data_IF_241259992711
#
_entry.id   IF_241259992711
#
_cell.length_a   1.000
_cell.length_b   1.000
_cell.length_c   1.000
_cell.angle_alpha   90.00
_cell.angle_beta   90.00
_cell.angle_gamma   90.00
#
_symmetry.space_group_name_H-M   'P 1'
#
loop_
_entity.id
_entity.type
_entity.pdbx_description
1 polymer ?
#
# COMPACT_ATOMS: atom_id res chain seq x y z
N UNK A 1 -32.25 15.19 -39.66
CA UNK A 1 -31.63 15.24 -40.97
C UNK A 1 -30.54 15.05 -41.50
N UNK A 2 -30.00 13.42 -41.84
CA UNK A 2 -28.86 13.07 -42.29
C UNK A 2 -27.67 12.77 -41.22
N UNK A 3 -27.21 11.64 -41.43
CA UNK A 3 -27.45 10.11 -41.90
C UNK A 3 -26.32 9.26 -41.43
N UNK A 4 -27.15 7.85 -41.57
CA UNK A 4 -26.03 6.81 -41.60
C UNK A 4 -24.98 6.51 -42.19
N UNK A 5 -23.72 6.11 -41.70
CA UNK A 5 -23.05 5.01 -42.48
C UNK A 5 -22.25 3.68 -41.75
N UNK A 6 -22.64 2.98 -42.22
CA UNK A 6 -22.77 1.36 -42.30
C UNK A 6 -21.82 0.99 -43.07
N UNK A 7 -20.50 0.31 -42.86
CA UNK A 7 -19.90 -0.21 -43.69
C UNK A 7 -19.21 -1.87 -43.06
N UNK A 8 -20.02 -2.61 -43.80
CA UNK A 8 -19.46 -4.11 -43.42
C UNK A 8 -18.49 -4.04 -44.31
N UNK A 9 -17.36 -4.68 -43.92
CA UNK A 9 -16.52 -5.79 -44.40
C UNK A 9 -16.25 -7.30 -44.43
N UNK A 10 -16.65 -8.15 -45.67
CA UNK A 10 -16.77 -9.88 -45.89
C UNK A 10 -15.44 -10.24 -45.38
N UNK A 11 -15.73 -11.68 -44.77
CA UNK A 11 -15.42 -12.85 -44.95
C UNK A 11 -14.51 -13.29 -45.87
N UNK A 12 -13.45 -13.92 -45.48
CA UNK A 12 -12.64 -14.74 -46.72
C UNK A 12 -12.19 -16.00 -46.08
N UNK A 13 -12.62 -16.78 -45.95
CA UNK A 13 -12.35 -18.46 -45.97
C UNK A 13 -11.17 -18.82 -46.86
N UNK A 14 -10.40 -18.82 -46.71
CA UNK A 14 -9.22 -20.02 -47.08
C UNK A 14 -8.87 -21.47 -46.39
N UNK A 15 -9.99 -22.69 -46.92
CA UNK A 15 -9.17 -23.78 -46.70
C UNK A 15 -7.83 -24.50 -47.38
N UNK A 16 -7.05 -24.67 -47.00
CA UNK A 16 -5.99 -25.49 -47.46
C UNK A 16 -5.47 -26.70 -46.53
N UNK A 17 -6.17 -28.09 -46.85
CA UNK A 17 -5.50 -29.54 -46.46
C UNK A 17 -4.33 -29.88 -47.55
N UNK A 18 -3.54 -30.47 -46.70
CA UNK A 18 -2.88 -31.39 -47.52
C UNK A 18 -2.46 -32.38 -46.33
N UNK A 19 -2.62 -33.45 -46.36
CA UNK A 19 -2.12 -34.94 -46.30
C UNK A 19 -0.25 -34.81 -45.84
N UNK A 20 -0.98 -35.61 -44.55
CA UNK A 20 -0.02 -36.95 -44.22
C UNK A 20 1.29 -37.45 -44.87
N UNK A 21 2.34 -37.94 -43.91
CA UNK A 21 3.54 -38.41 -44.23
C UNK A 21 3.82 -38.98 -42.45
N UNK A 22 3.28 -40.44 -42.43
CA UNK A 22 4.29 -40.87 -41.58
C UNK A 22 5.41 -41.54 -41.98
N UNK A 23 6.30 -41.77 -41.20
CA UNK A 23 7.70 -41.58 -40.73
C UNK A 23 8.11 -42.52 -39.34
N UNK A 24 7.97 -43.51 -38.82
CA UNK A 24 8.73 -43.98 -37.53
C UNK A 24 10.19 -44.00 -37.60
N UNK A 25 10.86 -43.60 -36.38
CA UNK A 25 11.89 -43.61 -36.00
C UNK A 25 11.96 -43.89 -34.23
N UNK A 26 12.01 -44.97 -33.95
CA UNK A 26 12.74 -44.70 -32.50
C UNK A 26 13.81 -43.99 -32.31
N UNK A 27 13.99 -43.27 -31.18
CA UNK A 27 15.21 -42.64 -30.55
C UNK A 27 14.30 -42.12 -29.10
N UNK A 28 14.67 -42.54 -27.92
CA UNK A 28 15.37 -42.41 -26.69
C UNK A 28 14.37 -40.81 -26.26
N UNK A 29 13.65 -41.14 -25.28
CA UNK A 29 13.08 -40.45 -24.61
C UNK A 29 13.68 -39.91 -23.56
N UNK A 30 14.49 -39.21 -23.63
CA UNK A 30 14.96 -37.57 -22.54
C UNK A 30 13.86 -36.67 -22.73
N UNK A 31 12.71 -36.86 -21.50
CA UNK A 31 11.59 -35.96 -21.50
C UNK A 31 12.71 -34.98 -20.83
N UNK A 32 13.08 -34.00 -21.28
CA UNK A 32 13.25 -32.56 -20.77
C UNK A 32 11.69 -31.82 -21.21
N UNK A 33 10.98 -31.82 -19.74
CA UNK A 33 9.80 -30.79 -19.91
C UNK A 33 10.46 -29.69 -20.07
N UNK A 34 10.21 -28.92 -21.93
CA UNK A 34 10.40 -27.45 -21.39
C UNK A 34 8.73 -27.03 -21.11
N UNK A 35 8.86 -26.79 -19.36
CA UNK A 35 7.95 -25.90 -18.99
C UNK A 35 7.60 -24.83 -20.36
N UNK A 36 6.50 -24.53 -20.71
CA UNK A 36 5.73 -23.63 -21.52
C UNK A 36 6.10 -22.22 -21.07
N UNK A 37 6.87 -21.03 -21.85
CA UNK A 37 7.36 -19.71 -21.62
C UNK A 37 6.05 -19.13 -20.61
N UNK A 38 4.82 -19.85 -20.70
CA UNK A 38 3.83 -18.72 -20.28
C UNK A 38 3.36 -19.24 -18.37
N UNK A 39 3.77 -20.40 -17.70
CA UNK A 39 3.31 -20.76 -16.53
C UNK A 39 4.21 -20.32 -15.47
N UNK A 40 4.06 -18.93 -14.79
CA UNK A 40 4.84 -18.12 -13.77
C UNK A 40 4.35 -18.74 -12.44
N UNK A 41 5.19 -19.73 -11.87
CA UNK A 41 4.91 -20.33 -10.79
C UNK A 41 4.69 -18.88 -9.47
N UNK A 42 3.65 -19.17 -8.65
CA UNK A 42 3.80 -18.36 -7.42
C UNK A 42 5.40 -18.59 -6.81
N UNK A 43 6.00 -17.30 -6.92
CA UNK A 43 7.27 -17.07 -6.00
C UNK A 43 7.20 -18.01 -4.48
N UNK A 44 8.40 -18.67 -3.90
CA UNK A 44 8.52 -18.79 -2.85
C UNK A 44 9.30 -17.59 -1.96
N UNK A 45 8.86 -16.85 -1.29
CA UNK A 45 9.89 -16.15 0.10
C UNK A 45 10.43 -16.63 1.03
N UNK A 46 11.83 -16.16 0.92
CA UNK A 46 12.88 -16.69 2.59
C UNK A 46 12.50 -15.36 3.26
N UNK A 47 13.09 -15.79 5.02
CA UNK A 47 13.51 -14.70 5.82
C UNK A 47 14.10 -14.18 5.21
N UNK A 48 13.98 -12.61 5.65
CA UNK A 48 15.04 -11.67 4.75
C UNK A 48 15.05 -11.00 3.39
N UNK A 49 14.00 -11.68 2.60
CA UNK A 49 13.83 -11.36 1.01
C UNK A 49 13.60 -10.01 1.35
N UNK A 50 13.71 -8.87 0.65
CA UNK A 50 13.52 -7.61 0.26
C UNK A 50 13.72 -6.77 -0.96
N UNK A 51 12.81 -5.89 -0.77
CA UNK A 51 12.78 -5.13 -2.06
C UNK A 51 12.48 -3.49 -1.80
N UNK A 52 13.52 -2.45 -2.06
CA UNK A 52 13.17 -1.29 -2.05
C UNK A 52 12.51 -0.64 -2.94
N UNK A 53 11.58 0.10 -2.36
CA UNK A 53 10.43 1.08 -3.46
C UNK A 53 10.73 2.78 -3.25
N UNK A 54 10.56 3.21 -3.96
CA UNK A 54 9.84 4.55 -4.11
C UNK A 54 8.85 4.48 -4.52
N UNK A 55 7.87 5.32 -3.39
CA UNK A 55 6.50 5.78 -3.01
C UNK A 55 6.34 6.76 -3.44
N UNK A 56 5.22 6.96 -4.09
CA UNK A 56 4.73 9.01 -4.09
C UNK A 56 3.31 8.82 -4.56
N UNK A 57 3.15 9.78 -3.90
CA UNK A 57 1.64 10.29 -3.39
C UNK A 57 1.43 11.78 -3.58
N UNK A 58 0.36 12.29 -4.28
CA UNK A 58 -0.20 13.10 -4.19
C UNK A 58 0.16 14.37 -2.98
N UNK A 59 -0.31 13.34 -1.65
CA UNK A 59 -0.48 14.16 -0.42
C UNK A 59 1.12 14.32 0.25
N UNK A 60 1.63 13.44 0.56
CA UNK A 60 3.16 13.00 1.36
C UNK A 60 4.11 13.45 0.03
N UNK A 61 4.01 13.47 -1.23
CA UNK A 61 5.30 13.86 -2.05
C UNK A 61 5.66 12.41 -2.27
N UNK A 62 7.47 12.53 -2.36
CA UNK A 62 8.35 10.93 -2.81
C UNK A 62 8.44 10.34 -1.24
N UNK A 63 8.81 9.41 -0.99
CA UNK A 63 9.19 8.72 -0.05
C UNK A 63 10.02 7.30 -0.42
N UNK A 64 10.78 6.98 0.20
CA UNK A 64 10.90 5.07 -0.07
C UNK A 64 11.37 4.36 1.49
N UNK A 65 10.52 2.96 0.93
CA UNK A 65 10.93 1.81 2.20
C UNK A 65 11.41 0.70 1.57
N UNK A 66 12.07 0.13 2.58
CA UNK A 66 12.47 -1.19 2.36
C UNK A 66 11.37 -2.38 2.75
N UNK A 67 10.81 -2.81 1.99
CA UNK A 67 9.97 -3.99 2.38
C UNK A 67 10.77 -5.51 2.38
N UNK A 68 10.87 -6.07 4.14
CA UNK A 68 11.60 -7.31 4.12
C UNK A 68 10.77 -8.46 4.43
N UNK A 69 10.60 -9.53 4.23
CA UNK A 69 9.94 -11.14 4.68
C UNK A 69 10.71 -10.87 6.26
N UNK A 70 9.84 -10.33 7.35
CA UNK A 70 9.68 -10.77 8.83
C UNK A 70 10.48 -12.46 9.00
N UNK A 71 9.07 -12.67 8.87
CA UNK A 71 8.38 -14.10 9.42
C UNK A 71 8.01 -14.77 8.01
N UNK A 72 8.03 -16.50 8.13
CA UNK A 72 7.18 -17.28 7.88
C UNK A 72 6.59 -18.23 8.97
N UNK A 73 4.89 -17.83 8.73
CA UNK A 73 4.35 -18.65 9.89
C UNK A 73 3.66 -19.78 8.82
N UNK A 74 4.55 -20.86 8.72
CA UNK A 74 3.46 -22.00 8.34
C UNK A 74 2.36 -22.77 9.26
N UNK A 75 2.36 -22.44 10.44
CA UNK A 75 0.99 -22.73 11.03
C UNK A 75 -0.41 -21.91 10.43
N UNK A 76 0.01 -20.48 10.19
CA UNK A 76 -0.86 -19.58 9.78
C UNK A 76 -1.16 -19.89 8.26
N UNK A 77 0.11 -20.42 7.45
CA UNK A 77 0.28 -20.03 6.00
C UNK A 77 0.46 -18.77 5.27
N UNK A 78 1.60 -18.17 6.54
CA UNK A 78 1.71 -16.48 6.26
C UNK A 78 2.98 -16.20 6.10
N UNK A 79 3.16 -15.43 5.06
CA UNK A 79 4.32 -14.79 5.06
C UNK A 79 4.04 -13.06 6.18
N UNK A 80 5.01 -12.45 6.81
CA UNK A 80 5.13 -11.58 7.57
C UNK A 80 5.82 -10.41 7.15
N UNK A 81 5.50 -9.68 5.91
CA UNK A 81 6.06 -8.03 5.80
C UNK A 81 6.56 -6.85 6.54
N UNK A 82 7.40 -6.35 6.73
CA UNK A 82 7.64 -5.34 7.58
C UNK A 82 8.70 -4.85 6.57
N UNK A 83 8.75 -3.39 7.56
CA UNK A 83 9.84 -2.53 6.73
C UNK A 83 11.41 -2.36 7.49
N UNK A 84 12.64 -2.08 7.16
CA UNK A 84 14.07 -2.24 7.75
C UNK A 84 14.01 -0.73 8.46
N UNK A 85 13.02 0.11 8.95
CA UNK A 85 13.10 1.64 9.25
C UNK A 85 11.97 1.29 10.50
N UNK A 86 11.98 1.92 11.16
CA UNK A 86 11.27 2.10 12.05
C UNK A 86 10.56 3.51 11.98
N UNK A 87 10.82 4.63 11.49
CA UNK A 87 10.50 5.39 10.94
C UNK A 87 9.60 5.65 10.01
N UNK A 88 10.07 5.10 9.26
CA UNK A 88 8.81 4.45 7.93
C UNK A 88 7.92 3.80 8.18
N UNK A 89 8.16 2.74 8.97
CA UNK A 89 7.03 1.52 9.59
C UNK A 89 5.93 2.34 10.22
N UNK A 90 6.23 3.42 11.01
CA UNK A 90 5.42 4.79 11.69
C UNK A 90 4.51 5.64 10.55
N UNK A 91 5.39 5.64 9.29
CA UNK A 91 4.85 6.44 8.12
C UNK A 91 3.94 5.38 7.83
N UNK A 92 4.22 4.10 7.44
CA UNK A 92 3.02 3.45 6.70
C UNK A 92 1.72 3.40 7.92
N UNK A 93 1.88 3.66 8.92
CA UNK A 93 1.23 3.06 9.82
C UNK A 93 -0.17 3.96 9.92
N UNK A 94 0.35 5.49 9.90
CA UNK A 94 -0.04 6.50 9.96
C UNK A 94 -0.76 7.95 8.77
N UNK A 95 0.02 7.37 7.65
CA UNK A 95 -0.45 8.00 6.46
C UNK A 95 -0.13 7.49 4.86
N UNK A 96 0.41 6.57 5.07
CA UNK A 96 0.95 5.83 3.95
C UNK A 96 -0.15 4.18 3.29
N UNK A 97 -0.41 3.46 4.42
CA UNK A 97 -1.31 2.37 4.68
C UNK A 97 -0.90 1.46 3.34
N UNK A 98 0.66 1.27 3.50
CA UNK A 98 0.51 0.31 2.11
C UNK A 98 0.35 -1.43 2.35
N UNK A 99 -0.87 -1.86 1.59
CA UNK A 99 -1.40 -3.00 1.68
C UNK A 99 -0.81 -4.26 1.42
N UNK A 100 0.76 -3.99 1.46
CA UNK A 100 1.36 -5.19 1.15
C UNK A 100 2.33 -5.03 2.62
N UNK A 101 2.09 -4.70 3.32
CA UNK A 101 2.44 -4.94 5.06
C UNK A 101 2.08 -5.41 5.82
N UNK A 102 2.45 -6.57 6.29
CA UNK A 102 1.43 -7.73 7.27
C UNK A 102 1.86 -8.25 7.10
N UNK A 103 0.35 -9.75 6.77
CA UNK A 103 0.71 -11.02 6.39
C UNK A 103 -0.06 -10.91 4.98
N UNK A 104 0.66 -11.48 4.66
CA UNK A 104 0.26 -12.07 2.92
C UNK A 104 0.69 -13.83 3.21
N UNK A 105 -0.65 -14.27 2.47
CA UNK A 105 -1.05 -15.58 2.18
C UNK A 105 0.66 -16.58 1.61
N UNK A 106 1.03 -17.70 2.12
CA UNK A 106 2.05 -18.52 1.10
C UNK A 106 1.18 -19.11 0.29
N UNK A 107 0.21 -19.34 -0.18
CA UNK A 107 -0.41 -20.10 -1.33
C UNK A 107 -0.76 -19.54 -2.60
N UNK A 108 -1.03 -17.63 -2.20
CA UNK A 108 -1.40 -17.13 -3.15
C UNK A 108 -1.16 -15.87 -3.21
N UNK A 109 -0.07 -15.15 -1.79
CA UNK A 109 0.30 -13.74 -2.03
C UNK A 109 -0.65 -12.75 -1.88
N UNK A 110 -1.95 -13.57 -1.06
CA UNK A 110 -3.15 -12.35 -0.84
C UNK A 110 -2.57 -11.53 0.23
N UNK A 111 -3.46 -10.42 0.04
CA UNK A 111 -3.03 -9.17 0.96
C UNK A 111 -3.97 -8.92 1.83
N UNK A 112 -4.25 -8.28 2.66
CA UNK A 112 -5.25 -8.61 3.69
C UNK A 112 -5.84 -7.35 3.80
N UNK A 113 -7.52 -6.82 3.24
CA UNK A 113 -7.97 -5.69 3.13
C UNK A 113 -9.01 -6.02 4.54
N UNK A 114 -9.24 -5.11 5.44
CA UNK A 114 -10.25 -5.48 6.47
C UNK A 114 -10.69 -6.86 7.14
N UNK A 115 -9.37 -7.49 7.15
CA UNK A 115 -8.63 -8.65 7.88
C UNK A 115 -9.45 -10.22 6.84
N UNK A 116 -9.79 -9.48 5.72
CA UNK A 116 -9.97 -11.03 4.69
C UNK A 116 -9.05 -10.57 3.58
N UNK A 117 -8.41 -12.22 3.36
CA UNK A 117 -7.72 -11.85 2.15
C UNK A 117 -8.35 -11.51 1.15
N UNK A 118 -7.20 -11.02 -0.25
CA UNK A 118 -7.85 -10.22 -1.05
C UNK A 118 -6.56 -10.92 -2.27
N UNK A 119 -7.08 -11.76 -2.94
CA UNK A 119 -6.46 -11.97 -4.00
C UNK A 119 -5.88 -10.99 -5.47
N UNK A 120 -4.82 -10.44 -5.00
CA UNK A 120 -4.73 -9.20 -5.84
C UNK A 120 -3.93 -10.09 -7.26
N UNK A 121 -3.22 -11.47 -6.77
CA UNK A 121 -2.31 -11.33 -7.93
C UNK A 121 -2.81 -13.24 -8.18
N UNK A 122 -3.11 -13.45 -9.70
CA UNK A 122 -3.79 -14.41 -10.41
C UNK A 122 -2.19 -15.43 -10.59
N UNK A 123 -2.37 -16.21 -9.96
CA UNK A 123 -0.98 -17.02 -10.59
C UNK A 123 -2.03 -18.72 -10.47
N UNK A 124 -1.33 -19.28 -11.60
CA UNK A 124 -0.51 -18.84 -12.42
C UNK A 124 -0.91 -18.32 -13.39
N UNK A 125 0.01 -17.07 -13.82
CA UNK A 125 -0.34 -16.02 -15.15
C UNK A 125 -0.55 -16.53 -15.97
N UNK A 126 -1.86 -16.35 -16.83
CA UNK A 126 -2.13 -15.87 -18.08
C UNK A 126 -2.72 -15.35 -18.58
N UNK A 127 -2.57 -14.79 -19.71
CA UNK A 127 -3.30 -13.55 -20.68
C UNK A 127 -4.58 -13.94 -21.05
N UNK A 128 -5.18 -13.17 -20.60
CA UNK A 128 -6.42 -12.87 -20.49
C UNK A 128 -7.16 -13.21 -19.14
N UNK A 129 -6.90 -13.84 -18.26
CA UNK A 129 -7.09 -14.23 -17.24
C UNK A 129 -7.80 -12.91 -16.66
N UNK A 130 -9.23 -13.07 -15.96
CA UNK A 130 -9.84 -12.04 -15.14
C UNK A 130 -10.03 -12.11 -13.92
N UNK A 131 -10.10 -11.70 -12.67
CA UNK A 131 -10.33 -12.00 -11.51
C UNK A 131 -11.06 -10.48 -10.71
N UNK A 132 -11.65 -10.94 -9.28
CA UNK A 132 -12.01 -9.58 -8.89
C UNK A 132 -11.47 -9.69 -7.29
N UNK A 133 -10.92 -8.36 -6.83
CA UNK A 133 -10.76 -8.41 -5.72
C UNK A 133 -11.19 -6.70 -4.83
N UNK A 134 -10.55 -6.35 -3.48
CA UNK A 134 -11.00 -6.03 -3.26
C UNK A 134 -9.74 -4.83 -2.74
N UNK A 135 -9.00 -3.68 -2.64
CA UNK A 135 -7.98 -3.27 -2.54
C UNK A 135 -8.19 -1.41 -2.26
N UNK A 136 -7.27 -1.11 -1.26
CA UNK A 136 -7.24 0.62 -1.07
C UNK A 136 -9.10 1.10 -1.15
N UNK A 137 -9.87 0.22 -0.43
CA UNK A 137 -11.25 0.83 -0.52
C UNK A 137 -12.09 -0.12 -1.63
N UNK A 138 -11.52 -0.25 -2.64
CA UNK A 138 -12.16 -0.16 -3.80
C UNK A 138 -12.49 -1.76 -4.45
N UNK A 139 -13.57 -2.15 -4.59
CA UNK A 139 -13.26 -3.39 -5.88
C UNK A 139 -13.07 -3.39 -7.19
N UNK A 140 -11.99 -4.26 -7.65
CA UNK A 140 -11.60 -4.14 -8.59
C UNK A 140 -12.19 -5.25 -9.96
N UNK A 141 -12.09 -4.94 -10.80
CA UNK A 141 -12.21 -6.07 -11.92
C UNK A 141 -10.10 -5.76 -12.42
N UNK A 142 -10.27 -7.14 -12.80
CA UNK A 142 -9.00 -7.22 -13.36
C UNK A 142 -8.35 -7.95 -14.13
N UNK A 143 -6.94 -7.91 -15.28
CA UNK A 143 -7.24 -9.12 -15.84
C UNK A 143 -5.54 -8.70 -16.38
N UNK A 144 -5.10 -9.71 -16.54
CA UNK A 144 -3.58 -10.06 -17.12
C UNK A 144 -3.63 -9.53 -18.32
N UNK A 145 -3.08 -8.52 -18.80
CA UNK A 145 -3.07 -8.13 -20.35
C UNK A 145 -1.56 -8.64 -21.04
N UNK A 146 -0.88 -8.79 -20.40
CA UNK A 146 0.78 -9.42 -21.09
C UNK A 146 1.50 -9.73 -20.09
N UNK A 147 1.98 -11.19 -20.61
CA UNK A 147 3.36 -12.14 -20.17
C UNK A 147 4.35 -11.92 -20.84
N UNK A 148 5.30 -11.36 -20.71
CA UNK A 148 6.95 -10.78 -21.37
C UNK A 148 7.73 -11.11 -20.29
N UNK A 149 9.03 -11.49 -20.75
CA UNK A 149 10.10 -11.09 -20.23
C UNK A 149 10.14 -12.01 -18.59
N UNK A 150 9.28 -12.77 -18.25
CA UNK A 150 8.96 -13.34 -17.22
C UNK A 150 7.81 -11.93 -16.27
N UNK A 151 7.63 -11.36 -16.57
CA UNK A 151 6.65 -10.43 -16.13
C UNK A 151 5.44 -10.05 -16.22
N UNK A 152 4.51 -10.12 -15.60
CA UNK A 152 3.25 -10.22 -15.36
C UNK A 152 2.41 -8.56 -15.52
N UNK A 153 1.96 -8.32 -16.55
CA UNK A 153 1.36 -6.67 -16.37
C UNK A 153 -0.45 -7.27 -16.31
N UNK A 154 -1.05 -6.47 -15.51
CA UNK A 154 -2.23 -6.09 -14.84
C UNK A 154 -2.94 -4.95 -15.13
N UNK A 155 -3.77 -4.61 -15.35
CA UNK A 155 -5.00 -3.46 -15.49
C UNK A 155 -6.11 -3.90 -14.69
N UNK A 156 -6.66 -3.01 -14.15
CA UNK A 156 -7.99 -3.11 -13.12
C UNK A 156 -8.43 -1.33 -13.41
N UNK A 157 -9.71 -2.17 -12.99
CA UNK A 157 -10.96 -0.78 -13.05
C UNK A 157 -11.93 -0.76 -12.17
N UNK A 158 -12.14 0.17 -11.05
CA UNK A 158 -13.67 0.09 -10.41
C UNK A 158 -14.37 0.54 -11.10
N UNK A 159 -15.38 0.12 -10.38
CA UNK A 159 -16.97 0.86 -10.88
C UNK A 159 -16.97 2.25 -10.81
N UNK A 160 -16.61 3.08 -10.07
CA UNK A 160 -15.90 4.08 -9.88
C UNK A 160 -15.35 4.66 -10.79
N UNK A 161 -14.39 4.14 -11.83
CA UNK A 161 -13.76 4.73 -12.57
C UNK A 161 -12.13 4.98 -12.05
N UNK A 162 -11.93 4.39 -11.09
CA UNK A 162 -10.67 4.16 -10.44
C UNK A 162 -9.10 3.40 -11.41
N UNK A 163 -8.18 3.57 -11.61
CA UNK A 163 -7.65 2.45 -12.26
C UNK A 163 -6.60 2.10 -11.35
N UNK A 164 -6.32 1.06 -12.03
CA UNK A 164 -5.28 0.03 -11.29
C UNK A 164 -4.16 -0.63 -12.31
N UNK A 165 -3.15 -0.79 -12.40
CA UNK A 165 -2.17 -1.01 -13.14
C UNK A 165 -1.18 -1.62 -12.75
N UNK A 166 -0.43 -2.67 -12.89
CA UNK A 166 1.04 -3.26 -11.83
C UNK A 166 1.66 -3.83 -12.48
N UNK A 167 2.87 -4.51 -12.03
CA UNK A 167 3.31 -5.30 -13.01
C UNK A 167 4.05 -5.98 -12.36
N UNK A 168 4.11 -7.20 -11.98
CA UNK A 168 4.19 -8.72 -11.23
C UNK A 168 5.49 -8.98 -12.02
N UNK A 169 6.81 -8.92 -11.17
CA UNK A 169 8.62 -9.63 -11.82
C UNK A 169 8.41 -10.77 -11.40
N UNK A 170 8.84 -12.20 -12.01
CA UNK A 170 8.80 -13.76 -11.58
C UNK A 170 10.37 -13.39 -11.29
N UNK A 171 10.86 -12.86 -11.71
CA UNK A 171 12.70 -12.88 -10.70
C UNK A 171 13.06 -11.83 -9.84
N UNK A 172 12.68 -11.02 -9.62
CA UNK A 172 12.29 -10.48 -8.46
C UNK A 172 10.74 -11.09 -7.60
N UNK A 173 10.08 -11.67 -7.65
CA UNK A 173 9.16 -12.30 -6.94
C UNK A 173 8.06 -11.33 -6.32
N UNK A 174 8.38 -10.04 -6.79
CA UNK A 174 7.34 -9.51 -6.31
C UNK A 174 6.89 -7.97 -7.50
N UNK A 175 6.39 -7.14 -7.05
CA UNK A 175 5.94 -5.85 -7.85
C UNK A 175 7.27 -5.01 -8.34
N UNK A 176 7.24 -5.02 -9.68
CA UNK A 176 8.06 -3.97 -10.09
C UNK A 176 7.77 -2.92 -10.27
N UNK A 177 6.06 -2.34 -10.49
CA UNK A 177 5.47 -1.24 -9.99
C UNK A 177 4.11 -1.55 -9.93
N UNK A 178 3.74 -0.13 -9.62
CA UNK A 178 2.02 -0.30 -9.17
C UNK A 178 1.83 1.44 -9.33
N UNK A 179 0.86 1.65 -9.85
CA UNK A 179 0.09 2.39 -10.08
C UNK A 179 -1.27 2.52 -9.71
N UNK A 180 -1.51 3.34 -8.71
CA UNK A 180 -3.26 4.01 -8.94
C UNK A 180 -3.24 5.06 -9.21
N UNK A 181 -4.65 5.41 -10.10
CA UNK A 181 -5.12 6.59 -10.50
C UNK A 181 -6.63 6.58 -10.05
N UNK A 182 -7.31 7.68 -9.40
CA UNK A 182 -8.55 7.80 -8.99
C UNK A 182 -9.37 8.25 -10.98
N UNK A 183 -10.77 8.77 -10.58
CA UNK A 183 -11.20 8.20 -11.54
C UNK A 183 -10.97 9.76 -12.50
N UNK A 184 -10.55 10.89 -11.96
CA UNK A 184 -9.88 11.79 -12.60
C UNK A 184 -8.55 11.59 -13.61
N UNK A 185 -8.05 10.26 -13.81
CA UNK A 185 -6.71 10.51 -13.77
C UNK A 185 -5.57 10.89 -12.67
N UNK A 186 -5.78 11.55 -11.30
CA UNK A 186 -4.58 11.77 -10.68
C UNK A 186 -4.11 10.48 -9.79
N UNK A 187 -3.00 10.04 -10.07
CA UNK A 187 -1.88 9.12 -9.29
C UNK A 187 -2.51 9.59 -7.61
N UNK A 188 -2.52 8.78 -7.09
CA UNK A 188 -3.08 8.07 -5.51
C UNK A 188 -1.86 7.86 -5.03
N UNK A 189 -1.59 7.05 -5.59
CA UNK A 189 -0.20 5.97 -5.32
C UNK A 189 0.58 5.30 -6.65
N UNK A 190 1.83 5.58 -6.65
CA UNK A 190 3.01 5.02 -7.69
C UNK A 190 4.14 4.23 -6.58
N UNK A 191 4.22 2.94 -7.10
CA UNK A 191 5.01 2.05 -6.63
C UNK A 191 6.19 2.04 -7.55
N UNK A 192 7.54 1.99 -7.40
CA UNK A 192 8.62 1.53 -8.33
C UNK A 192 9.56 1.38 -7.40
N UNK A 193 9.82 0.05 -8.26
CA UNK A 193 11.05 -1.37 -7.65
C UNK A 193 12.51 -0.62 -7.90
N UNK A 194 13.34 -0.25 -6.85
CA UNK A 194 14.80 0.52 -6.92
C UNK A 194 15.63 -0.94 -6.53
N UNK A 195 15.20 -2.18 -5.83
CA UNK A 195 16.19 -3.02 -5.33
C UNK A 195 15.62 -3.82 -5.05
N UNK A 196 16.03 -5.21 -5.47
CA UNK A 196 15.19 -6.44 -4.60
C UNK A 196 16.86 -7.13 -4.86
N UNK A 197 16.83 -7.86 -3.27
CA UNK A 197 17.86 -8.78 -2.98
C UNK A 197 17.13 -9.61 -2.02
N UNK A 198 17.94 -11.07 -2.13
CA UNK A 198 17.74 -12.17 -1.14
C UNK A 198 17.79 -11.99 0.15
N UNK A 199 18.78 -11.44 1.20
CA UNK A 199 18.95 -11.21 2.40
C UNK A 199 19.00 -9.89 3.04
N UNK A 200 18.26 -9.80 3.87
CA UNK A 200 18.56 -8.62 4.69
C UNK A 200 18.94 -9.02 6.41
N UNK A 201 20.01 -8.17 6.87
CA UNK A 201 20.30 -8.43 7.83
C UNK A 201 20.18 -6.91 9.19
N UNK A 202 19.41 -7.03 9.90
CA UNK A 202 19.11 -6.00 10.40
C UNK A 202 17.56 -5.92 11.27
N UNK A 203 17.61 -4.86 12.14
CA UNK A 203 16.05 -4.56 12.50
C UNK A 203 15.07 -4.58 11.03
N UNK A 204 13.45 -4.77 11.85
CA UNK A 204 12.15 -4.95 10.55
C UNK A 204 11.20 -4.45 11.60
N UNK A 205 10.55 -3.61 10.97
CA UNK A 205 9.09 -3.08 11.93
C UNK A 205 7.78 -3.35 11.09
N UNK A 206 7.18 -3.54 12.30
CA UNK A 206 5.46 -3.38 11.45
C UNK A 206 4.77 -3.02 12.37
N UNK A 207 4.18 -1.80 12.07
CA UNK A 207 2.81 -1.29 13.08
C UNK A 207 1.16 -1.57 12.21
N UNK A 208 0.74 -2.64 12.87
CA UNK A 208 -0.59 -2.51 12.89
C UNK A 208 -1.52 -1.95 12.95
N UNK A 209 -2.07 -1.30 12.56
CA UNK A 209 -2.74 0.39 12.90
C UNK A 209 -3.99 0.36 12.38
N UNK A 210 -4.77 1.50 13.46
CA UNK A 210 -5.91 2.10 13.11
C UNK A 210 -6.20 3.31 12.97
N UNK A 211 -6.43 4.00 12.57
CA UNK A 211 -6.90 5.43 12.15
C UNK A 211 -7.79 6.11 13.60
N UNK A 212 -7.15 6.64 14.49
CA UNK A 212 -8.39 7.31 15.50
C UNK A 212 -8.59 8.88 15.00
N UNK A 213 -8.40 9.04 14.55
CA UNK A 213 -8.06 10.89 14.11
C UNK A 213 -7.17 11.34 12.89
N UNK A 214 -7.88 12.39 11.64
CA UNK A 214 -7.38 13.15 10.77
C UNK A 214 -7.98 13.87 10.57
N UNK A 215 -7.49 15.56 10.55
CA UNK A 215 -7.74 16.23 11.12
C UNK A 215 -6.91 17.65 10.93
N UNK A 216 -8.02 18.78 9.98
CA UNK A 216 -6.63 19.45 9.57
C UNK A 216 -8.07 20.98 10.25
N UNK A 217 -6.98 21.38 11.10
CA UNK A 217 -7.62 22.72 11.64
C UNK A 217 -6.66 23.79 11.01
N UNK A 218 -7.88 25.12 10.33
CA UNK A 218 -7.85 26.13 9.37
C UNK A 218 -7.45 27.19 10.24
N UNK A 219 -6.76 27.95 10.28
CA UNK A 219 -7.08 29.59 10.80
C UNK A 219 -8.50 30.03 11.03
N UNK A 220 -8.71 30.09 12.33
CA UNK A 220 -10.33 30.81 12.90
C UNK A 220 -10.13 31.94 14.21
N UNK A 221 -8.92 32.08 14.49
CA UNK A 221 -8.57 32.90 15.33
C UNK A 221 -9.09 32.56 16.84
N UNK A 222 -9.57 31.08 17.19
CA UNK A 222 -10.55 30.46 18.24
C UNK A 222 -9.90 29.31 18.35
N UNK A 223 -9.69 28.96 19.79
CA UNK A 223 -9.23 27.76 20.67
C UNK A 223 -10.25 26.76 20.33
N UNK A 224 -9.99 25.64 19.75
CA UNK A 224 -10.61 24.96 18.93
C UNK A 224 -10.80 23.44 19.87
N UNK A 225 -11.95 22.88 20.51
CA UNK A 225 -11.61 21.47 21.28
C UNK A 225 -12.21 20.54 20.65
N UNK A 226 -11.83 19.75 20.54
CA UNK A 226 -11.56 18.31 19.91
C UNK A 226 -11.14 17.27 20.44
N UNK A 227 -11.78 15.68 20.06
CA UNK A 227 -11.55 14.82 21.06
C UNK A 227 -11.44 13.34 20.04
N UNK A 228 -10.48 12.70 20.51
CA UNK A 228 -10.74 11.23 20.38
C UNK A 228 -10.70 9.91 21.18
N UNK A 229 -11.44 8.64 21.05
CA UNK A 229 -10.94 7.57 22.07
C UNK A 229 -10.60 7.23 21.13
N UNK A 230 -9.20 6.69 21.92
CA UNK A 230 -8.34 5.01 22.22
C UNK A 230 -9.13 4.36 23.00
N UNK A 231 -9.99 3.34 22.07
CA UNK A 231 -10.20 1.98 23.00
C UNK A 231 -9.57 0.84 22.56
N UNK A 232 -8.64 0.78 22.36
CA UNK A 232 -8.04 -0.19 21.82
C UNK A 232 -8.49 -1.39 20.65
N UNK A 233 -8.00 -2.14 20.59
CA UNK A 233 -8.77 -3.06 19.62
C UNK A 233 -9.20 -4.35 20.39
N UNK A 234 -10.58 -4.71 20.84
CA UNK A 234 -11.31 -5.73 21.31
C UNK A 234 -10.56 -7.35 20.74
N UNK A 235 -10.21 -7.75 19.96
CA UNK A 235 -10.21 -8.81 19.08
C UNK A 235 -8.87 -9.17 18.63
N UNK A 236 -7.72 -8.37 19.61
CA UNK A 236 -6.12 -8.09 19.38
C UNK A 236 -5.56 -7.58 20.44
N UNK A 237 -6.82 -7.66 21.47
CA UNK A 237 -5.49 -6.73 22.41
C UNK A 237 -5.66 -5.40 22.11
N UNK A 238 -5.11 -4.43 23.35
CA UNK A 238 -5.39 -2.92 23.77
C UNK A 238 -4.04 -2.56 22.68
N UNK A 239 -4.29 -1.56 22.12
CA UNK A 239 -3.04 -0.65 21.38
C UNK A 239 -1.75 -0.62 22.05
N UNK A 240 -0.38 -0.70 22.40
CA UNK A 240 0.23 -0.14 23.04
C UNK A 240 1.05 1.01 22.35
N UNK A 241 0.67 1.57 21.61
CA UNK A 241 1.54 2.85 21.14
C UNK A 241 0.13 3.50 20.33
N UNK A 242 0.46 5.08 20.48
CA UNK A 242 -0.19 5.49 19.41
C UNK A 242 0.68 6.28 18.56
N UNK A 243 0.72 6.24 17.12
CA UNK A 243 1.42 6.91 16.31
C UNK A 243 0.53 8.56 15.26
N UNK A 244 1.98 9.92 15.95
CA UNK A 244 1.22 10.55 15.01
C UNK A 244 1.86 11.34 14.13
N UNK A 245 1.19 12.13 13.56
CA UNK A 245 1.54 12.72 12.08
C UNK A 245 1.40 14.03 12.55
N UNK A 246 2.34 15.33 11.78
CA UNK A 246 1.78 16.69 11.54
C UNK A 246 2.48 17.57 10.26
N UNK A 247 1.91 17.98 9.93
CA UNK A 247 1.95 19.01 8.63
C UNK A 247 1.53 20.45 9.65
N UNK A 248 2.23 21.13 9.03
CA UNK A 248 1.90 22.42 10.19
C UNK A 248 2.64 23.92 9.09
N UNK A 249 1.77 25.03 8.84
CA UNK A 249 2.24 25.81 8.22
C UNK A 249 1.94 26.92 9.23
N UNK A 250 2.55 27.76 9.21
CA UNK A 250 2.08 29.20 9.69
C UNK A 250 2.25 30.20 9.07
N UNK A 251 1.41 31.34 8.61
CA UNK A 251 1.57 32.45 7.83
C UNK A 251 2.61 33.04 8.41
N UNK A 252 3.54 33.73 7.66
CA UNK A 252 4.53 34.85 8.09
C UNK A 252 3.56 36.22 8.14
N UNK A 253 4.24 36.69 9.19
CA UNK A 253 3.92 38.45 9.93
C UNK A 253 2.93 38.30 10.93
N UNK A 254 2.64 39.81 10.90
CA UNK A 254 1.84 39.91 12.44
C UNK A 254 0.61 38.85 12.62
N UNK A 255 0.52 38.25 13.65
CA UNK A 255 -0.61 37.64 14.42
C UNK A 255 -0.55 36.17 13.57
N UNK A 256 0.77 35.78 12.59
CA UNK A 256 0.73 34.15 12.66
C UNK A 256 1.28 33.25 13.95
N UNK A 257 0.42 32.21 14.54
CA UNK A 257 0.51 31.02 15.67
C UNK A 257 -0.17 29.85 15.55
N UNK A 258 0.34 28.93 15.55
CA UNK A 258 0.10 27.80 15.72
C UNK A 258 -0.10 27.46 17.38
N UNK A 259 -0.77 26.64 18.41
CA UNK A 259 -0.34 25.74 19.27
C UNK A 259 -1.47 24.34 19.14
N UNK A 260 -0.81 23.33 19.51
CA UNK A 260 -1.81 21.90 20.03
C UNK A 260 -1.29 21.38 21.17
N UNK A 261 -1.90 20.97 22.04
CA UNK A 261 -1.84 20.00 23.16
C UNK A 261 -2.90 19.07 23.26
N UNK A 262 -2.50 17.98 23.31
CA UNK A 262 -3.10 16.71 23.32
C UNK A 262 -3.23 16.53 24.93
N UNK A 263 -4.38 16.16 25.50
CA UNK A 263 -4.04 15.21 26.93
C UNK A 263 -4.83 14.00 26.87
N UNK A 264 -4.56 13.04 27.56
CA UNK A 264 -4.64 12.11 27.90
C UNK A 264 -6.22 12.20 28.79
N UNK A 265 -6.90 11.08 29.16
CA UNK A 265 -7.75 10.67 30.46
C UNK A 265 -7.66 11.41 31.58
N UNK A 266 -6.37 10.70 31.59
CA UNK A 266 -5.38 11.06 33.34
C UNK A 266 -5.13 12.39 33.52
N UNK A 267 -4.80 13.27 32.16
CA UNK A 267 -5.01 14.37 32.21
C UNK A 267 -3.17 15.02 31.80
N UNK A 268 -2.53 13.71 31.46
CA UNK A 268 -0.94 14.09 30.40
C UNK A 268 -0.92 14.89 29.91
N UNK A 269 -0.33 15.26 29.36
CA UNK A 269 0.17 15.51 28.19
C UNK A 269 0.96 15.23 26.84
N UNK A 270 0.89 13.91 26.59
CA UNK A 270 1.67 13.24 25.99
C UNK A 270 2.18 14.11 24.42
N UNK A 271 1.62 15.08 24.19
CA UNK A 271 2.08 15.52 22.79
C UNK A 271 1.37 17.23 23.23
N UNK A 272 2.49 18.42 22.98
CA UNK A 272 2.47 19.64 22.85
C UNK A 272 3.14 19.94 21.98
N UNK A 273 2.87 21.13 21.71
CA UNK A 273 3.79 21.47 20.22
C UNK A 273 2.84 23.42 20.05
N UNK A 274 3.98 24.56 19.93
CA UNK A 274 3.91 25.60 19.81
C UNK A 274 4.62 26.38 18.21
N UNK A 275 4.18 26.68 17.16
CA UNK A 275 4.70 27.37 16.55
C UNK A 275 4.86 28.86 16.45
N UNK A 276 4.99 29.57 15.90
CA UNK A 276 5.56 31.00 16.12
C UNK A 276 5.26 31.68 14.26
N UNK A 277 5.27 32.88 13.77
CA UNK A 277 4.87 33.53 12.50
C UNK A 277 5.85 32.94 11.43
N UNK A 278 5.87 32.07 10.94
CA UNK A 278 6.32 31.53 9.54
C UNK A 278 7.09 30.37 9.84
N UNK A 279 6.68 29.72 10.70
CA UNK A 279 7.15 28.27 11.42
C UNK A 279 6.74 27.01 10.20
N UNK A 280 6.97 26.51 9.70
CA UNK A 280 6.35 25.39 8.67
C UNK A 280 7.51 23.88 9.38
N UNK A 281 6.60 23.07 9.64
CA UNK A 281 6.95 21.33 10.27
C UNK A 281 6.10 20.65 9.49
N UNK A 282 6.74 20.02 8.76
CA UNK A 282 6.77 18.56 7.61
C UNK A 282 6.46 17.57 7.77
N UNK A 283 5.82 16.30 7.99
CA UNK A 283 5.93 15.44 8.27
C UNK A 283 6.61 14.84 9.61
N UNK A 284 6.39 15.63 10.24
CA UNK A 284 6.69 15.30 12.19
C UNK A 284 6.41 14.11 12.39
N UNK A 285 6.68 13.32 12.95
CA UNK A 285 6.24 11.73 12.89
C UNK A 285 6.74 11.56 14.53
N UNK A 286 5.99 10.61 15.25
CA UNK A 286 6.39 10.11 16.02
C UNK A 286 5.11 9.19 17.30
N UNK A 287 5.79 8.79 18.39
CA UNK A 287 4.67 7.90 19.11
C UNK A 287 4.43 8.21 20.56
N UNK A 288 3.85 8.01 21.09
CA UNK A 288 3.61 7.95 22.68
C UNK A 288 2.89 6.50 23.08
N UNK A 289 2.99 6.05 24.20
CA UNK A 289 2.55 5.30 24.77
C UNK A 289 0.83 5.57 24.83
N UNK A 290 -0.03 4.55 24.06
CA UNK A 290 -1.59 4.11 23.99
C UNK A 290 -1.57 4.02 25.82
N UNK A 291 -2.66 4.27 26.02
CA UNK A 291 -3.34 4.95 27.54
C UNK A 291 -4.52 4.46 27.39
N UNK A 292 -5.15 3.76 26.42
CA UNK A 292 -6.91 3.30 26.02
C UNK A 292 -8.01 4.28 26.87
N UNK A 293 -8.28 5.18 26.41
CA UNK A 293 -9.17 5.88 26.76
C UNK A 293 -9.64 7.50 26.04
N UNK A 294 -10.46 8.52 26.60
CA UNK A 294 -10.39 9.63 25.95
C UNK A 294 -9.50 10.37 25.78
N UNK A 295 -9.11 11.06 24.66
CA UNK A 295 -8.13 12.25 24.05
C UNK A 295 -8.70 13.15 23.57
N UNK A 296 -8.80 14.62 24.74
CA UNK A 296 -8.99 15.85 24.39
C UNK A 296 -7.75 16.42 23.74
N UNK A 297 -7.96 17.19 22.90
CA UNK A 297 -7.35 18.08 21.31
C UNK A 297 -7.64 19.88 21.79
N UNK A 298 -6.58 20.35 22.48
CA UNK A 298 -6.60 21.92 22.48
C UNK A 298 -5.66 22.58 21.58
N UNK A 299 -6.50 22.81 20.30
CA UNK A 299 -5.46 23.57 18.94
C UNK A 299 -6.15 25.38 18.97
N UNK A 300 -5.39 25.58 18.47
CA UNK A 300 -5.19 27.27 17.82
C UNK A 300 -4.47 27.47 16.76
N UNK A 301 -5.24 28.13 15.62
CA UNK A 301 -4.72 28.42 14.42
C UNK A 301 -4.57 29.90 13.85
N UNK A 302 -3.55 30.88 13.84
CA UNK A 302 -3.71 32.04 13.53
C UNK A 302 -3.33 32.11 12.66
N UNK A 303 -3.55 33.59 11.59
CA UNK A 303 -2.92 33.93 10.48
C UNK A 303 -3.55 33.56 8.87
N UNK A 304 -3.80 34.23 7.86
CA UNK A 304 -4.20 33.85 6.71
C UNK A 304 -3.67 32.46 6.05
N UNK A 305 -3.95 31.48 5.94
CA UNK A 305 -2.97 30.23 5.59
C UNK A 305 -2.89 29.76 6.08
N UNK A 306 -3.24 29.15 7.10
CA UNK A 306 -2.46 28.88 8.36
C UNK A 306 -3.08 27.68 8.54
N UNK A 307 -2.39 26.55 8.62
CA UNK A 307 -3.15 25.33 9.04
C UNK A 307 -2.23 24.21 10.36
N UNK A 308 -3.02 23.40 10.75
CA UNK A 308 -2.20 22.44 11.74
C UNK A 308 -3.18 21.48 11.06
N UNK A 309 -2.25 19.99 10.24
CA UNK A 309 -3.01 18.88 10.05
C UNK A 309 -2.29 17.72 11.25
N UNK A 310 -3.01 17.07 12.06
CA UNK A 310 -3.02 15.90 12.37
C UNK A 310 -3.48 15.07 12.49
N UNK A 311 -3.06 14.07 12.31
CA UNK A 311 -3.06 12.48 12.10
C UNK A 311 -2.70 11.54 13.50
N UNK A 312 -3.78 10.36 13.87
CA UNK A 312 -3.07 9.74 14.89
C UNK A 312 -3.94 8.22 14.76
N UNK A 313 -3.03 7.06 14.95
CA UNK A 313 -3.22 5.95 14.77
C UNK A 313 -3.01 4.97 16.29
N UNK A 314 -3.79 4.19 16.48
CA UNK A 314 -3.99 3.23 17.66
C UNK A 314 -2.52 1.84 16.86
N UNK A 315 -1.89 1.70 17.23
CA UNK A 315 -1.00 0.61 16.86
C UNK A 315 -0.33 -0.54 17.58
N UNK A 316 -0.40 -1.86 17.16
CA UNK A 316 0.22 -2.87 17.73
C UNK A 316 1.86 -2.97 16.96
N UNK A 317 2.81 -2.69 18.06
CA UNK A 317 4.16 -2.88 17.07
C UNK A 317 4.64 -3.93 17.36
N UNK A 318 5.13 -4.69 15.98
CA UNK A 318 6.53 -5.70 15.39
C UNK A 318 7.50 -5.35 15.39
N UNK A 319 8.18 -6.23 16.22
CA UNK A 319 10.06 -6.22 15.65
C UNK A 319 11.02 -7.45 15.98
N UNK A 320 11.18 -7.20 14.83
CA UNK A 320 12.10 -8.85 14.50
C UNK A 320 13.64 -8.63 13.95
N UNK A 321 14.21 -8.90 14.70
CA UNK A 321 16.04 -8.84 14.10
C UNK A 321 16.79 -9.68 13.31
N UNK A 322 16.80 -9.47 12.49
CA UNK A 322 17.32 -10.83 11.43
C UNK A 322 18.75 -10.88 11.07
#
# INVERSE_FOLDING_TARGET
MHAMHRSLFLVGLLLCMSLAGCTSNDASTNSSNSMSEGEKQLPEWSVGQNWLYTFITPQFGEDSARLVVAEIDNGSGEYVVGISSEREAQRHAVINHNPFLGRMTIDALAVYENGEPQQVFSFPWSVGDAWTFTLFGQEWDAQTVSLQNGNAQVEAESSEGHELTYTFSGSKGFLERLVWRDAEGTIQLRMDLNIARSSYNGDVFFYRARDLIDRMYEENDQEIYDSFLDSGHPSEGDWDTLVWYLDVEIASGAGGSGSLTMKDHAGASPLTRAWGSGATEKGAIGTIPSNSGDYSLTVTVRGPSSFIHLKVAGALVFQWTL
#
